data_IF_043007679017
#
_entry.id   IF_043007679017
#
_cell.length_a   1.000
_cell.length_b   1.000
_cell.length_c   1.000
_cell.angle_alpha   90.00
_cell.angle_beta   90.00
_cell.angle_gamma   90.00
#
_symmetry.space_group_name_H-M   'P 1'
#
loop_
_entity.id
_entity.type
_entity.pdbx_description
1 polymer ?
#
# COMPACT_ATOMS: atom_id res chain seq x y z
N UNK A 1 -23.45 -9.31 17.50
CA UNK A 1 -23.68 -9.35 16.45
C UNK A 1 -23.97 -10.47 16.01
N UNK A 2 -24.50 -11.15 15.17
CA UNK A 2 -23.87 -12.31 14.57
C UNK A 2 -23.05 -11.88 13.02
N UNK A 3 -22.09 -13.31 12.45
CA UNK A 3 -21.32 -12.98 12.13
C UNK A 3 -21.40 -12.63 10.27
N UNK A 4 -22.61 -12.36 9.93
CA UNK A 4 -23.65 -11.81 8.91
C UNK A 4 -23.72 -10.52 8.81
N UNK A 5 -24.20 -9.83 10.09
CA UNK A 5 -24.27 -8.41 10.29
C UNK A 5 -23.10 -7.54 10.48
N UNK A 6 -22.09 -8.47 10.74
CA UNK A 6 -20.11 -7.49 10.96
C UNK A 6 -19.77 -7.89 9.52
N UNK A 7 -19.83 -8.75 8.88
CA UNK A 7 -19.43 -8.74 7.80
C UNK A 7 -19.87 -7.77 6.64
N UNK A 8 -21.51 -7.69 6.64
CA UNK A 8 -22.37 -6.65 6.07
C UNK A 8 -21.82 -4.97 6.08
N UNK A 9 -21.83 -5.37 7.47
CA UNK A 9 -21.18 -3.56 8.21
C UNK A 9 -19.97 -3.39 7.45
N UNK A 10 -18.97 -4.06 7.53
CA UNK A 10 -17.96 -3.83 7.14
C UNK A 10 -17.90 -3.41 5.82
N UNK A 11 -18.13 -4.15 5.15
CA UNK A 11 -18.72 -4.02 3.20
C UNK A 11 -19.17 -2.94 2.79
N UNK A 12 -19.95 -2.23 3.82
CA UNK A 12 -20.72 -0.98 3.54
C UNK A 12 -19.93 0.11 3.98
N UNK A 13 -18.93 -0.19 4.98
CA UNK A 13 -18.01 0.65 5.44
C UNK A 13 -17.26 1.30 4.57
N UNK A 14 -16.24 0.10 3.79
CA UNK A 14 -15.83 0.19 2.71
C UNK A 14 -16.15 0.64 1.50
N UNK A 15 -17.45 0.74 0.94
CA UNK A 15 -18.14 0.99 -0.12
C UNK A 15 -18.07 2.52 0.13
N UNK A 16 -17.98 3.09 1.40
CA UNK A 16 -18.30 4.69 1.69
C UNK A 16 -17.11 5.30 1.19
N UNK A 17 -15.71 3.90 1.63
CA UNK A 17 -14.46 4.80 1.45
C UNK A 17 -14.19 5.30 -0.16
N UNK A 18 -14.72 3.92 -0.89
CA UNK A 18 -14.42 4.08 -2.43
C UNK A 18 -15.73 5.34 -3.20
N UNK A 19 -16.80 5.86 -2.48
CA UNK A 19 -17.42 6.41 -2.88
C UNK A 19 -16.75 7.90 -2.57
N UNK A 20 -15.49 8.24 -1.93
CA UNK A 20 -14.69 9.49 -1.22
C UNK A 20 -13.49 9.40 -1.74
N UNK A 21 -13.16 8.12 -2.83
CA UNK A 21 -11.73 8.47 -3.04
C UNK A 21 -11.98 9.65 -4.70
N UNK A 22 -10.67 10.30 -4.13
CA UNK A 22 -10.62 10.87 -5.34
C UNK A 22 -9.42 10.29 -6.89
N UNK A 23 -10.41 10.12 -7.96
CA UNK A 23 -9.75 9.04 -8.70
C UNK A 23 -8.11 9.89 -9.53
N UNK A 24 -8.15 11.05 -9.45
CA UNK A 24 -6.82 11.75 -9.66
C UNK A 24 -5.43 11.46 -8.52
N UNK A 25 -5.90 11.26 -7.22
CA UNK A 25 -4.95 11.15 -6.61
C UNK A 25 -4.42 9.73 -6.37
N UNK A 26 -5.43 8.83 -6.85
CA UNK A 26 -4.99 7.50 -6.98
C UNK A 26 -4.17 7.59 -8.49
N UNK A 27 -4.34 8.32 -9.47
CA UNK A 27 -3.31 8.09 -10.63
C UNK A 27 -2.04 8.36 -10.38
N UNK A 28 -2.09 9.72 -9.85
CA UNK A 28 -0.71 10.32 -9.23
C UNK A 28 -0.02 9.20 -8.57
N UNK A 29 -0.41 8.60 -7.58
CA UNK A 29 0.23 7.91 -6.72
C UNK A 29 0.71 6.24 -7.24
N UNK A 30 -0.03 6.43 -8.42
CA UNK A 30 0.03 4.80 -9.44
C UNK A 30 1.16 5.08 -10.35
N UNK A 31 1.41 6.21 -10.70
CA UNK A 31 2.52 7.11 -11.74
C UNK A 31 3.89 7.56 -11.45
N UNK A 32 3.14 7.59 -9.38
CA UNK A 32 4.51 8.10 -8.64
C UNK A 32 4.97 6.56 -8.47
N UNK A 33 4.66 5.42 -8.31
CA UNK A 33 5.35 4.36 -8.57
C UNK A 33 5.67 3.67 -9.41
N UNK A 34 5.05 3.79 -10.76
CA UNK A 34 5.75 3.81 -11.72
C UNK A 34 6.90 4.01 -12.12
N UNK A 35 7.20 5.52 -11.87
CA UNK A 35 8.48 6.17 -11.83
C UNK A 35 9.37 6.08 -11.39
N UNK A 36 9.10 5.31 -9.99
CA UNK A 36 9.97 5.15 -9.29
C UNK A 36 11.04 4.35 -9.08
N UNK A 37 12.64 4.50 -8.74
CA UNK A 37 13.65 3.55 -9.26
C UNK A 37 13.28 2.41 -8.01
N UNK A 38 13.23 2.66 -6.88
CA UNK A 38 12.62 1.69 -6.18
C UNK A 38 11.34 2.04 -4.98
N UNK A 39 10.64 1.87 -4.93
CA UNK A 39 9.59 1.71 -3.57
C UNK A 39 9.74 1.74 -2.43
N UNK A 40 9.58 2.19 -1.34
CA UNK A 40 9.96 1.56 0.10
C UNK A 40 8.68 1.55 0.87
N UNK A 41 8.23 0.67 1.51
CA UNK A 41 7.04 0.74 2.64
C UNK A 41 7.21 0.37 3.70
N UNK A 42 6.62 1.51 4.72
CA UNK A 42 6.39 1.51 6.09
C UNK A 42 4.91 1.59 6.78
N UNK A 43 4.95 0.89 7.65
CA UNK A 43 3.91 1.00 8.54
C UNK A 43 3.80 0.35 9.74
N UNK A 44 3.06 0.57 10.81
CA UNK A 44 2.58 -0.08 12.01
C UNK A 44 1.55 -0.99 12.24
N UNK A 45 1.54 -1.95 13.11
CA UNK A 45 0.04 -2.68 13.45
C UNK A 45 -0.23 -3.51 11.88
N UNK A 46 -1.58 -3.13 11.75
CA UNK A 46 -2.45 -4.27 10.62
C UNK A 46 -2.32 -3.35 9.34
N UNK A 47 -1.67 -1.90 9.08
CA UNK A 47 -1.80 -1.41 7.99
C UNK A 47 -0.58 -1.67 7.84
N UNK A 48 0.68 -1.82 8.77
CA UNK A 48 1.90 -2.57 8.13
C UNK A 48 1.90 -4.11 7.37
N UNK A 49 0.70 -4.54 8.36
CA UNK A 49 0.79 -6.27 7.84
C UNK A 49 0.26 -5.27 6.03
N UNK A 50 -0.72 -4.75 5.99
CA UNK A 50 -1.36 -4.38 4.58
C UNK A 50 -0.31 -4.09 3.35
N UNK A 51 0.49 -3.25 3.61
CA UNK A 51 1.52 -2.25 3.26
C UNK A 51 2.66 -3.78 3.02
N UNK A 52 3.14 -4.54 3.47
CA UNK A 52 4.16 -5.57 3.32
C UNK A 52 3.51 -6.46 2.60
N UNK A 53 2.36 -6.67 2.46
CA UNK A 53 1.89 -7.90 1.16
C UNK A 53 1.72 -6.86 0.02
N UNK A 54 1.42 -5.54 0.34
CA UNK A 54 1.59 -4.92 -0.95
C UNK A 54 3.02 -4.47 -1.40
N UNK A 55 3.88 -4.68 -0.73
CA UNK A 55 5.17 -4.58 -1.24
C UNK A 55 5.58 -5.89 -1.99
N UNK A 56 5.34 -7.10 -1.27
CA UNK A 56 4.92 -8.75 -2.34
C UNK A 56 4.28 -8.60 -3.46
N UNK A 57 3.26 -7.76 -3.46
CA UNK A 57 2.63 -7.44 -4.90
C UNK A 57 3.31 -6.73 -6.10
N UNK A 58 4.16 -5.67 -5.61
CA UNK A 58 5.10 -4.77 -6.40
C UNK A 58 5.95 -5.30 -6.68
N UNK A 59 6.64 -5.96 -6.03
CA UNK A 59 7.82 -7.53 -6.36
C UNK A 59 7.08 -7.97 -7.69
N UNK A 60 6.61 -8.81 -7.16
CA UNK A 60 5.29 -9.74 -8.38
C UNK A 60 5.29 -9.00 -9.61
N UNK A 61 5.10 -7.97 -9.86
CA UNK A 61 4.73 -7.04 -10.56
C UNK A 61 6.03 -6.49 -11.60
N UNK A 62 7.19 -6.81 -11.04
CA UNK A 62 8.66 -6.92 -11.33
C UNK A 62 9.40 -5.00 -10.96
N UNK A 63 8.37 -3.95 -9.62
CA UNK A 63 9.43 -3.52 -9.59
C UNK A 63 10.15 -3.48 -8.19
N UNK A 64 11.11 -3.04 -7.97
CA UNK A 64 12.03 -3.27 -7.02
C UNK A 64 11.13 -2.48 -5.41
N UNK A 65 10.74 -3.21 -4.71
CA UNK A 65 9.65 -2.83 -3.23
C UNK A 65 10.87 -3.35 -2.15
N UNK A 66 11.03 -2.64 -1.17
CA UNK A 66 11.60 -2.47 -0.14
C UNK A 66 10.45 -2.23 1.36
N UNK A 67 10.20 -3.52 2.23
CA UNK A 67 9.79 -3.18 3.44
C UNK A 67 10.76 -2.88 4.43
N UNK A 68 10.63 -1.10 4.71
CA UNK A 68 11.39 -1.21 5.80
C UNK A 68 12.11 -1.95 6.87
N UNK A 69 11.60 -2.40 7.58
CA UNK A 69 11.39 -3.40 8.55
C UNK A 69 12.61 -4.48 8.61
N UNK A 70 12.53 -5.00 6.76
CA UNK A 70 13.15 -6.12 7.00
C UNK A 70 15.03 -5.89 7.10
N UNK A 71 15.70 -6.71 7.63
CA UNK A 71 17.42 -6.55 7.99
C UNK A 71 18.07 -6.15 6.08
N UNK A 72 17.36 -6.68 5.11
CA UNK A 72 17.80 -6.66 3.71
C UNK A 72 17.89 -5.31 3.30
N UNK A 73 17.43 -4.31 4.09
CA UNK A 73 16.59 -3.12 3.24
C UNK A 73 17.94 -2.21 2.86
N UNK A 74 17.95 -1.74 1.55
CA UNK A 74 19.30 -1.29 1.61
C UNK A 74 19.17 0.72 1.66
N UNK A 75 19.90 1.16 2.06
CA UNK A 75 19.49 2.63 2.34
C UNK A 75 18.40 3.82 1.01
N UNK A 76 18.29 4.02 1.11
CA UNK A 76 17.02 5.01 0.17
C UNK A 76 18.09 6.10 -0.10
N UNK A 77 17.42 6.49 -1.28
CA UNK A 77 18.48 6.97 -2.33
C UNK A 77 17.43 7.93 -3.42
N UNK A 78 18.37 8.84 -3.72
CA UNK A 78 17.47 9.56 -5.02
C UNK A 78 16.68 9.31 -6.14
N UNK A 79 15.76 9.81 -6.33
CA UNK A 79 14.83 8.84 -7.55
C UNK A 79 14.11 7.82 -6.56
N UNK A 80 13.98 7.37 -5.49
CA UNK A 80 13.34 6.17 -5.27
C UNK A 80 12.07 7.04 -4.21
N UNK A 81 11.27 6.05 -4.38
CA UNK A 81 9.64 6.44 -3.44
C UNK A 81 9.69 6.10 -2.20
N UNK A 82 8.90 6.76 -0.92
CA UNK A 82 8.66 6.30 0.33
C UNK A 82 7.36 6.05 0.30
N UNK A 83 6.46 4.98 0.68
CA UNK A 83 4.86 4.75 1.13
C UNK A 83 4.70 4.63 2.49
N UNK A 84 4.28 5.35 2.91
CA UNK A 84 3.85 5.05 4.38
C UNK A 84 2.17 5.10 4.81
#
# INVERSE_FOLDING_TARGET
MKIRELAATVVNELRQVFERLDEDEVEKLTQAIVDAKRVFLVGGGREGLSLRAFAMRLTHLGKIAHWIWDDTTPAIGEGDLLVA
#
